data_IF_982906083102
#
_entry.id   IF_982906083102
#
_cell.length_a   1.000
_cell.length_b   1.000
_cell.length_c   1.000
_cell.angle_alpha   90.00
_cell.angle_beta   90.00
_cell.angle_gamma   90.00
#
_symmetry.space_group_name_H-M   'P 1'
#
loop_
_entity.id
_entity.type
_entity.pdbx_description
1 polymer ?
#
# COMPACT_ATOMS: atom_id res chain seq x y z
N UNK A 1 -20.26 -9.99 44.11
CA UNK A 1 -20.97 -10.49 42.92
C UNK A 1 -21.65 -9.04 41.87
N UNK A 2 -22.59 -8.54 42.45
CA UNK A 2 -23.25 -7.28 41.26
C UNK A 2 -21.86 -6.19 40.86
N UNK A 3 -20.78 -5.68 41.24
CA UNK A 3 -20.01 -5.13 40.77
C UNK A 3 -19.49 -5.75 39.41
N UNK A 4 -18.95 -6.96 39.72
CA UNK A 4 -18.20 -8.28 38.40
C UNK A 4 -18.88 -7.60 37.16
N UNK A 5 -20.54 -7.98 37.45
CA UNK A 5 -21.65 -7.82 36.58
C UNK A 5 -21.47 -6.61 35.52
N UNK A 6 -21.45 -5.44 36.78
CA UNK A 6 -21.67 -4.24 36.23
C UNK A 6 -20.44 -3.63 35.29
N UNK A 7 -19.03 -4.00 35.35
CA UNK A 7 -17.82 -3.84 34.95
C UNK A 7 -17.64 -4.66 34.09
N UNK A 8 -18.24 -5.96 33.61
CA UNK A 8 -18.28 -7.05 32.29
C UNK A 8 -19.39 -5.69 31.50
N UNK A 9 -20.09 -5.41 31.76
CA UNK A 9 -21.29 -4.35 30.77
C UNK A 9 -20.88 -3.41 30.58
N UNK A 10 -20.06 -2.63 31.31
CA UNK A 10 -19.82 -1.38 30.76
C UNK A 10 -18.27 -1.38 30.02
N UNK A 11 -17.49 -2.60 29.79
CA UNK A 11 -16.53 -2.93 28.92
C UNK A 11 -16.98 -3.52 27.96
N UNK A 12 -18.44 -4.10 27.99
CA UNK A 12 -18.63 -4.52 26.56
C UNK A 12 -19.50 -3.47 25.59
N UNK A 13 -19.79 -2.99 26.22
CA UNK A 13 -20.83 -1.44 26.10
C UNK A 13 -19.50 -0.80 25.23
N UNK A 14 -18.64 -0.36 26.06
CA UNK A 14 -17.59 0.47 25.31
C UNK A 14 -16.73 -0.44 24.49
N UNK A 15 -16.34 -1.18 24.20
CA UNK A 15 -15.73 -2.32 23.24
C UNK A 15 -16.67 -1.89 22.18
N UNK A 16 -17.78 -1.84 21.89
CA UNK A 16 -18.73 -2.20 20.91
C UNK A 16 -19.01 -0.84 20.27
N UNK A 17 -18.77 0.12 21.09
CA UNK A 17 -19.19 1.67 20.88
C UNK A 17 -17.79 2.46 20.22
N UNK A 18 -16.67 1.53 20.58
CA UNK A 18 -15.63 1.74 20.17
C UNK A 18 -15.13 0.63 18.75
N UNK A 19 -15.99 -0.06 18.28
CA UNK A 19 -15.57 -1.16 17.91
C UNK A 19 -16.31 -0.36 16.54
N UNK A 20 -17.60 -0.40 16.77
CA UNK A 20 -18.72 0.36 15.70
C UNK A 20 -17.94 1.23 15.09
N UNK A 21 -17.80 1.98 16.01
CA UNK A 21 -17.23 3.45 15.45
C UNK A 21 -15.83 3.44 14.50
N UNK A 22 -14.83 2.56 14.89
CA UNK A 22 -13.66 2.39 13.94
C UNK A 22 -13.86 1.69 12.58
N UNK A 23 -15.39 0.62 12.96
CA UNK A 23 -15.47 0.24 11.84
C UNK A 23 -16.21 1.15 10.71
N UNK A 24 -16.62 1.92 11.19
CA UNK A 24 -17.71 3.04 10.51
C UNK A 24 -16.44 4.08 9.63
N UNK A 25 -15.54 4.21 10.53
CA UNK A 25 -14.38 5.40 10.04
C UNK A 25 -13.85 4.66 9.19
N UNK A 26 -12.83 3.46 9.30
CA UNK A 26 -12.18 2.37 8.04
C UNK A 26 -13.03 2.34 6.74
N UNK A 27 -14.87 2.39 6.78
CA UNK A 27 -15.39 2.23 5.32
C UNK A 27 -15.45 3.64 4.84
N UNK A 28 -15.73 4.46 5.97
CA UNK A 28 -15.68 6.38 5.09
C UNK A 28 -14.34 6.74 4.85
N UNK A 29 -13.48 6.24 5.30
CA UNK A 29 -12.01 6.70 5.09
C UNK A 29 -11.56 6.05 4.22
N UNK A 30 -11.96 4.87 3.41
CA UNK A 30 -11.31 3.86 2.39
C UNK A 30 -11.07 4.94 0.99
N UNK A 31 -9.65 5.32 0.77
CA UNK A 31 -8.84 5.95 0.21
C UNK A 31 -8.72 5.19 -1.02
N UNK A 32 -9.60 5.41 -2.70
CA UNK A 32 -9.07 4.95 -3.66
C UNK A 32 -7.47 5.55 -3.76
N UNK A 33 -7.16 3.97 -3.56
CA UNK A 33 -5.69 3.90 -4.24
C UNK A 33 -5.62 3.69 -5.45
N UNK A 34 -4.84 4.51 -5.82
CA UNK A 34 -4.36 4.74 -7.55
C UNK A 34 -3.79 3.35 -7.75
N UNK A 35 -4.55 2.12 -8.81
CA UNK A 35 -3.69 1.01 -8.77
C UNK A 35 -2.03 1.00 -9.29
N UNK A 36 -1.95 2.34 -10.10
CA UNK A 36 -0.43 2.69 -10.12
C UNK A 36 0.24 2.56 -8.90
N UNK A 37 -0.17 3.33 -8.04
CA UNK A 37 0.66 3.28 -6.62
C UNK A 37 1.19 2.15 -6.21
N UNK A 38 -0.12 1.13 -5.94
CA UNK A 38 0.31 -0.20 -5.67
C UNK A 38 1.27 -0.76 -6.33
N UNK A 39 1.24 -0.75 -7.43
CA UNK A 39 2.48 -1.82 -8.60
C UNK A 39 4.17 -1.11 -8.18
N UNK A 40 3.52 0.03 -8.02
CA UNK A 40 4.93 0.54 -7.95
C UNK A 40 5.58 0.44 -6.58
N UNK A 41 4.84 0.61 -5.54
CA UNK A 41 5.01 -0.01 -4.09
C UNK A 41 5.42 -1.76 -3.81
N UNK A 42 5.06 -2.50 -4.84
CA UNK A 42 4.63 -4.09 -4.93
C UNK A 42 6.34 -4.39 -4.94
N UNK A 43 6.96 -3.34 -6.07
CA UNK A 43 8.40 -3.61 -6.67
C UNK A 43 9.41 -3.11 -5.43
N UNK A 44 8.79 -2.30 -4.59
CA UNK A 44 9.48 -2.02 -3.43
C UNK A 44 10.22 -2.63 -2.63
N UNK A 45 11.23 -2.72 -1.78
CA UNK A 45 11.27 -3.06 -0.69
C UNK A 45 11.04 -3.28 0.25
N UNK A 46 9.70 -2.21 0.24
CA UNK A 46 8.40 -2.09 1.06
C UNK A 46 9.57 -2.63 2.69
N UNK A 47 10.48 -1.36 3.25
CA UNK A 47 10.87 -1.56 4.23
C UNK A 47 10.72 -0.19 5.40
N UNK A 48 9.90 0.97 4.36
CA UNK A 48 9.56 1.97 5.35
C UNK A 48 10.79 2.71 5.49
N UNK A 49 12.32 2.23 4.33
CA UNK A 49 13.22 3.22 5.58
C UNK A 49 13.94 4.67 5.53
N UNK A 50 13.04 5.50 4.83
CA UNK A 50 12.96 6.87 4.98
C UNK A 50 13.69 7.04 4.18
N UNK A 51 14.76 5.99 3.25
CA UNK A 51 16.57 6.59 3.04
C UNK A 51 15.94 7.67 1.16
N UNK A 52 14.72 7.60 1.01
CA UNK A 52 14.55 8.54 -0.39
C UNK A 52 14.02 9.80 0.25
N UNK A 53 13.64 9.97 1.07
CA UNK A 53 12.86 11.66 1.56
C UNK A 53 11.62 11.50 1.79
N UNK A 54 11.25 10.27 1.62
CA UNK A 54 9.82 10.14 1.61
C UNK A 54 9.59 9.49 3.34
N UNK A 55 7.81 9.25 3.82
CA UNK A 55 7.84 8.68 5.17
C UNK A 55 7.18 7.08 4.95
N UNK A 56 7.57 6.49 3.64
CA UNK A 56 7.26 5.11 3.59
C UNK A 56 7.35 4.91 2.02
N UNK A 57 7.20 3.58 1.76
CA UNK A 57 7.44 3.18 0.51
C UNK A 57 6.37 3.75 -1.02
N UNK A 58 5.26 3.89 0.06
CA UNK A 58 4.12 3.84 -0.56
C UNK A 58 3.93 5.43 -0.93
N UNK A 59 3.97 6.38 -0.31
CA UNK A 59 4.95 7.64 -0.44
C UNK A 59 5.41 8.18 -1.36
N UNK A 60 6.40 7.26 -1.54
CA UNK A 60 7.62 7.42 -2.74
C UNK A 60 6.97 7.00 -3.96
N UNK A 61 5.78 5.52 -3.68
CA UNK A 61 5.21 5.64 -4.97
C UNK A 61 4.09 6.83 -5.48
N UNK A 62 3.74 7.35 -4.65
CA UNK A 62 2.82 8.80 -5.13
C UNK A 62 3.80 9.81 -5.88
N UNK A 63 4.91 9.73 -4.97
CA UNK A 63 5.52 10.73 -5.75
C UNK A 63 6.40 10.73 -7.03
N UNK A 64 6.47 9.21 -6.86
CA UNK A 64 7.20 8.62 -8.50
C UNK A 64 5.85 8.87 -9.71
N UNK A 65 4.61 8.53 -9.35
CA UNK A 65 3.46 8.78 -10.40
C UNK A 65 3.14 10.16 -10.94
N UNK A 66 3.59 11.09 -9.80
CA UNK A 66 3.75 12.42 -9.62
C UNK A 66 4.63 13.12 -10.52
N UNK A 67 5.48 12.22 -10.87
CA UNK A 67 6.73 12.69 -11.39
C UNK A 67 7.90 13.34 -10.49
N UNK A 68 7.76 13.52 -9.20
CA UNK A 68 8.63 14.38 -8.43
C UNK A 68 10.05 13.28 -7.92
N UNK A 69 9.85 12.36 -8.47
CA UNK A 69 11.15 11.21 -8.06
C UNK A 69 11.45 10.31 -9.03
N UNK A 70 13.08 10.60 -9.29
CA UNK A 70 13.33 9.66 -10.44
C UNK A 70 13.52 8.09 -10.02
N UNK A 71 13.27 7.40 -11.22
CA UNK A 71 13.48 5.84 -11.02
C UNK A 71 14.72 5.41 -10.36
N UNK A 72 16.08 6.18 -9.84
CA UNK A 72 16.87 6.12 -9.17
C UNK A 72 16.43 6.07 -7.38
N UNK A 73 15.62 7.28 -7.66
CA UNK A 73 15.27 7.64 -5.57
C UNK A 73 15.20 6.18 -4.85
N UNK A 74 15.35 5.44 -4.96
CA UNK A 74 15.40 4.08 -4.02
C UNK A 74 16.56 3.91 -3.80
N UNK A 75 17.47 4.06 -3.34
CA UNK A 75 19.12 3.60 -2.39
C UNK A 75 18.96 2.15 -1.88
N UNK A 76 18.18 1.66 -1.37
CA UNK A 76 18.32 0.62 -0.82
C UNK A 76 17.51 -0.65 -2.15
N UNK A 77 17.09 -0.09 -2.77
CA UNK A 77 16.28 -1.27 -3.76
C UNK A 77 16.66 -1.09 -4.86
N UNK A 78 18.05 -0.52 -5.20
CA UNK A 78 19.03 -0.69 -6.43
C UNK A 78 19.17 -1.88 -6.74
N UNK A 79 20.15 -2.58 -5.76
CA UNK A 79 20.72 -3.57 -5.89
C UNK A 79 19.79 -4.83 -6.30
N UNK A 80 18.33 -4.28 -6.02
CA UNK A 80 17.41 -5.69 -6.27
C UNK A 80 16.73 -5.37 -7.61
N UNK A 81 17.35 -4.08 -8.87
CA UNK A 81 16.66 -4.18 -10.00
C UNK A 81 15.53 -3.36 -9.60
N UNK A 82 15.03 -2.55 -8.52
CA UNK A 82 13.78 -1.77 -8.57
C UNK A 82 13.95 -0.63 -10.27
N UNK A 83 15.27 -0.23 -10.01
CA UNK A 83 15.32 1.17 -11.63
C UNK A 83 14.85 0.59 -12.42
N UNK A 84 14.86 -0.31 -12.71
CA UNK A 84 14.77 -1.40 -13.97
C UNK A 84 12.99 -1.17 -13.94
N UNK A 85 12.71 -1.86 -13.41
CA UNK A 85 11.57 -2.31 -12.68
C UNK A 85 10.13 -0.85 -13.25
N UNK A 86 10.90 0.01 -12.79
CA UNK A 86 10.20 1.20 -12.46
C UNK A 86 9.85 2.00 -13.66
N UNK A 87 10.99 2.10 -14.31
CA UNK A 87 11.50 2.28 -15.97
C UNK A 87 10.30 1.41 -16.99
N UNK A 88 10.15 0.26 -16.11
CA UNK A 88 9.44 -1.09 -16.99
C UNK A 88 7.66 0.11 -16.86
N UNK A 89 7.49 -0.16 -15.52
CA UNK A 89 6.17 0.53 -15.18
C UNK A 89 5.43 2.09 -15.90
N UNK A 90 7.12 2.88 -16.25
CA UNK A 90 6.25 3.72 -16.61
C UNK A 90 6.43 3.82 -18.53
N UNK A 91 6.66 2.79 -18.74
CA UNK A 91 6.51 2.54 -20.34
C UNK A 91 5.47 1.45 -20.08
N UNK A 92 4.64 1.27 -19.59
CA UNK A 92 3.49 0.27 -20.03
C UNK A 92 2.11 0.89 -19.91
N UNK A 93 1.44 0.71 -20.50
CA UNK A 93 -0.36 1.15 -20.59
C UNK A 93 -0.78 1.72 -19.64
N UNK A 94 -1.57 2.62 -19.17
CA UNK A 94 -2.84 2.25 -18.04
C UNK A 94 -3.37 1.35 -18.52
N UNK A 95 -4.13 0.87 -19.21
CA UNK A 95 -5.14 -0.41 -19.64
C UNK A 95 -4.40 -1.53 -19.23
N UNK A 96 -2.93 -2.01 -19.02
CA UNK A 96 -1.96 -3.02 -18.42
C UNK A 96 -1.67 -2.84 -17.39
N UNK A 97 -1.61 -1.90 -16.91
CA UNK A 97 -1.31 -1.54 -15.14
C UNK A 97 -2.91 -2.46 -14.29
N UNK A 98 -3.60 -1.85 -15.17
CA UNK A 98 -4.90 -2.02 -14.60
C UNK A 98 -5.49 -3.47 -14.74
N UNK A 99 -5.13 -4.38 -16.08
CA UNK A 99 -5.48 -5.11 -15.83
C UNK A 99 -4.24 -6.54 -14.55
N UNK A 100 -3.29 -6.15 -14.79
CA UNK A 100 -2.46 -6.63 -13.35
C UNK A 100 -2.91 -6.57 -12.03
N UNK A 101 -3.34 -5.48 -12.08
CA UNK A 101 -4.25 -5.31 -10.82
C UNK A 101 -4.99 -5.62 -10.52
N UNK A 102 -6.16 -5.52 -10.60
CA UNK A 102 -7.59 -6.39 -11.23
C UNK A 102 -7.20 -8.21 -10.98
N UNK A 103 -5.92 -8.62 -11.87
CA UNK A 103 -6.08 -9.81 -11.64
C UNK A 103 -4.92 -10.79 -10.02
N UNK A 104 -4.20 -9.94 -9.70
CA UNK A 104 -3.22 -10.07 -8.49
C UNK A 104 -4.12 -9.59 -7.19
N UNK A 105 -4.95 -8.86 -7.60
CA UNK A 105 -5.73 -8.85 -6.02
C UNK A 105 -5.44 -8.10 -4.86
N UNK A 106 -4.52 -6.87 -5.30
CA UNK A 106 -3.49 -6.29 -4.46
C UNK A 106 -2.42 -7.12 -3.68
N UNK A 107 -1.66 -8.45 -3.96
CA UNK A 107 -1.30 -8.92 -3.50
C UNK A 107 0.47 -8.68 -4.50
N UNK A 108 1.28 -8.42 -3.47
CA UNK A 108 2.32 -7.32 -3.88
C UNK A 108 3.58 -8.85 -4.54
N UNK A 109 3.24 -10.04 -4.39
CA UNK A 109 3.78 -10.57 -4.89
C UNK A 109 3.46 -11.66 -5.81
N UNK A 110 2.50 -11.66 -6.35
CA UNK A 110 1.56 -11.88 -7.69
C UNK A 110 1.73 -10.78 -8.87
N UNK A 111 1.50 -9.53 -8.11
CA UNK A 111 2.17 -8.30 -8.88
C UNK A 111 3.56 -8.04 -9.51
N UNK A 112 4.69 -8.89 -8.63
CA UNK A 112 5.81 -8.80 -9.10
C UNK A 112 5.82 -9.99 -10.03
N UNK A 113 5.32 -11.59 -9.86
CA UNK A 113 5.64 -12.06 -10.88
C UNK A 113 5.16 -11.94 -11.73
N UNK A 114 3.63 -11.31 -12.19
CA UNK A 114 2.83 -10.95 -13.25
C UNK A 114 3.69 -9.81 -14.39
N UNK A 115 4.76 -8.60 -13.44
CA UNK A 115 5.57 -7.97 -14.14
C UNK A 115 6.39 -8.39 -14.66
N UNK A 116 6.80 -9.47 -14.21
CA UNK A 116 8.51 -10.37 -14.68
C UNK A 116 7.90 -10.91 -15.72
N UNK A 117 6.50 -11.27 -15.86
CA UNK A 117 6.38 -12.15 -17.13
C UNK A 117 5.56 -11.53 -18.52
N UNK A 118 5.48 -10.27 -17.81
CA UNK A 118 5.10 -9.25 -19.13
C UNK A 118 6.26 -8.79 -19.84
#
# INVERSE_FOLDING_TARGET
MLTIVYSVLLLGILGFASGTFLAFAAKKFEVKEDPREAIVKAVLPNNDCGSCGYPGCAAFAKAFIKGEVGKDGCVPGKAQGVPELLEKISKMSIDELNKIYEESGEDDSKILKLLKQS
#
